data_IF_695590900602
#
_entry.id   IF_695590900602
#
_cell.length_a   1.000
_cell.length_b   1.000
_cell.length_c   1.000
_cell.angle_alpha   90.00
_cell.angle_beta   90.00
_cell.angle_gamma   90.00
#
_symmetry.space_group_name_H-M   'P 1'
#
loop_
_entity.id
_entity.type
_entity.pdbx_description
1 polymer ?
#
# COMPACT_ATOMS: atom_id res chain seq x y z
N UNK A 1 -2.52 -22.20 3.64
CA UNK A 1 -2.98 -22.04 2.87
C UNK A 1 -3.02 -22.89 1.47
N UNK A 2 -3.61 -23.41 0.79
CA UNK A 2 -3.12 -24.19 -0.26
C UNK A 2 -3.11 -23.56 -1.57
N UNK A 3 -1.64 -23.84 -2.15
CA UNK A 3 -1.74 -23.36 -3.44
C UNK A 3 -3.22 -23.38 -4.68
N UNK A 4 -3.81 -23.80 -4.40
CA UNK A 4 -5.42 -23.81 -5.10
C UNK A 4 -5.94 -23.21 -4.31
N UNK A 5 -6.01 -22.57 -3.18
CA UNK A 5 -7.04 -21.48 -2.63
C UNK A 5 -6.24 -19.51 -3.01
N UNK A 6 -4.63 -20.16 -3.41
CA UNK A 6 -3.57 -18.93 -3.10
C UNK A 6 -4.23 -18.39 -4.94
N UNK A 7 -4.08 -19.24 -5.96
CA UNK A 7 -4.91 -19.06 -7.07
C UNK A 7 -6.34 -18.61 -7.32
N UNK A 8 -7.04 -19.26 -6.99
CA UNK A 8 -8.59 -18.59 -6.55
C UNK A 8 -8.44 -17.14 -5.95
N UNK A 9 -7.64 -16.99 -4.71
CA UNK A 9 -7.65 -15.61 -4.78
C UNK A 9 -7.12 -14.61 -5.28
N UNK A 10 -6.25 -15.04 -6.27
CA UNK A 10 -5.65 -14.01 -7.00
C UNK A 10 -6.56 -13.74 -8.19
N UNK A 11 -7.13 -14.96 -8.74
CA UNK A 11 -8.07 -14.55 -10.01
C UNK A 11 -9.16 -14.05 -9.18
N UNK A 12 -10.19 -14.09 -8.35
CA UNK A 12 -11.04 -13.26 -7.72
C UNK A 12 -10.55 -11.69 -7.76
N UNK A 13 -9.43 -11.62 -7.09
CA UNK A 13 -9.13 -9.96 -7.18
C UNK A 13 -8.43 -9.80 -8.85
N UNK A 14 -7.93 -10.33 -9.47
CA UNK A 14 -7.81 -9.86 -10.84
C UNK A 14 -9.38 -9.50 -11.61
N UNK A 15 -10.15 -10.42 -11.71
CA UNK A 15 -11.77 -10.15 -12.29
C UNK A 15 -12.26 -8.71 -11.20
N UNK A 16 -12.15 -8.54 -10.21
CA UNK A 16 -12.55 -7.24 -9.48
C UNK A 16 -12.00 -6.26 -9.91
N UNK A 17 -10.58 -6.46 -9.90
CA UNK A 17 -9.81 -5.23 -10.54
C UNK A 17 -10.50 -4.76 -12.17
N UNK A 18 -10.70 -5.60 -12.79
CA UNK A 18 -11.00 -5.61 -14.32
C UNK A 18 -12.62 -5.23 -14.41
N UNK A 19 -13.05 -5.66 -13.63
CA UNK A 19 -14.55 -5.15 -13.67
C UNK A 19 -14.79 -3.40 -13.12
N UNK A 20 -13.96 -3.29 -12.33
CA UNK A 20 -13.93 -1.74 -11.69
C UNK A 20 -13.51 -0.78 -12.66
N UNK A 21 -12.15 -1.36 -13.44
CA UNK A 21 -11.83 -0.33 -14.60
C UNK A 21 -12.94 -0.83 -15.68
N UNK A 22 -13.77 -1.59 -15.95
CA UNK A 22 -14.55 -1.41 -17.32
C UNK A 22 -15.94 -1.00 -16.80
N UNK A 23 -16.05 -0.76 -15.36
CA UNK A 23 -17.31 0.02 -14.79
C UNK A 23 -17.16 1.60 -14.75
N UNK A 24 -16.03 1.94 -14.37
CA UNK A 24 -14.95 3.21 -14.93
C UNK A 24 -15.13 3.87 -15.98
N UNK A 25 -14.98 3.12 -17.19
CA UNK A 25 -14.36 3.26 -18.22
C UNK A 25 -16.32 3.70 -18.96
N UNK A 26 -17.08 2.66 -18.56
CA UNK A 26 -18.76 3.06 -18.91
C UNK A 26 -19.28 4.27 -18.22
N UNK A 27 -19.03 4.36 -17.41
CA UNK A 27 -19.55 4.94 -16.33
C UNK A 27 -19.06 6.32 -15.94
N UNK A 28 -18.07 6.67 -15.78
CA UNK A 28 -17.19 7.70 -15.42
C UNK A 28 -17.27 8.71 -17.26
N UNK A 29 -18.51 9.40 -16.94
CA UNK A 29 -18.51 10.69 -18.10
C UNK A 29 -17.30 11.58 -17.74
N UNK A 30 -16.46 12.24 -18.78
CA UNK A 30 -15.54 13.24 -18.21
C UNK A 30 -15.80 14.16 -18.06
N UNK A 31 -15.72 14.34 -16.40
CA UNK A 31 -15.46 16.04 -16.80
C UNK A 31 -14.18 16.56 -15.26
N UNK A 32 -13.27 16.00 -15.53
CA UNK A 32 -12.08 16.76 -15.13
C UNK A 32 -11.25 17.09 -16.34
N UNK A 33 -10.85 18.14 -16.51
CA UNK A 33 -10.10 18.90 -17.02
C UNK A 33 -8.63 18.23 -16.92
N UNK A 34 -8.29 17.30 -15.83
CA UNK A 34 -6.99 16.85 -15.50
C UNK A 34 -7.06 15.32 -15.64
N UNK A 35 -5.51 15.00 -16.06
CA UNK A 35 -5.16 13.42 -16.42
C UNK A 35 -5.83 12.45 -16.32
N UNK A 36 -5.92 12.54 -14.40
CA UNK A 36 -6.14 11.36 -13.35
C UNK A 36 -7.79 10.84 -13.88
N UNK A 37 -8.92 12.02 -14.07
CA UNK A 37 -9.98 11.39 -14.62
C UNK A 37 -10.43 11.18 -16.03
N UNK A 38 -9.42 10.78 -17.09
CA UNK A 38 -9.13 10.99 -17.97
C UNK A 38 -8.57 9.32 -18.47
N UNK A 39 -8.12 8.61 -17.65
CA UNK A 39 -7.23 7.59 -17.80
C UNK A 39 -8.23 6.47 -16.81
N UNK A 40 -8.74 5.53 -17.34
CA UNK A 40 -9.47 4.17 -16.63
C UNK A 40 -8.79 3.72 -15.94
N UNK A 41 -8.72 3.23 -14.61
CA UNK A 41 -8.22 2.58 -13.57
C UNK A 41 -7.08 3.21 -13.03
N UNK A 42 -7.05 4.48 -13.14
CA UNK A 42 -5.53 5.51 -12.77
C UNK A 42 -6.03 5.46 -11.05
N UNK A 43 -7.12 5.33 -10.93
CA UNK A 43 -7.47 5.41 -9.05
C UNK A 43 -7.10 4.13 -8.50
N UNK A 44 -6.81 3.25 -9.27
CA UNK A 44 -6.48 1.59 -8.66
C UNK A 44 -5.09 1.97 -8.55
N UNK A 45 -4.11 2.28 -9.51
CA UNK A 45 -2.93 2.32 -9.75
C UNK A 45 -2.39 3.35 -8.72
N UNK A 46 -3.07 4.82 -8.91
CA UNK A 46 -2.62 5.34 -7.44
C UNK A 46 -2.95 4.64 -6.24
N UNK A 47 -4.16 4.32 -5.57
CA UNK A 47 -4.29 3.71 -4.04
C UNK A 47 -3.31 2.72 -4.27
N UNK A 48 -2.55 1.60 -5.05
CA UNK A 48 -1.66 0.54 -5.14
C UNK A 48 -0.21 1.22 -4.63
N UNK A 49 0.02 2.45 -5.89
CA UNK A 49 1.12 2.69 -5.87
C UNK A 49 1.69 3.51 -4.85
N UNK A 50 0.61 4.15 -4.53
CA UNK A 50 0.65 5.59 -3.43
C UNK A 50 0.80 4.62 -2.09
N UNK A 51 0.17 4.10 -1.92
CA UNK A 51 -0.25 2.88 -0.85
C UNK A 51 1.52 2.37 -0.43
N UNK A 52 1.51 1.44 -1.75
CA UNK A 52 3.10 1.02 -1.44
C UNK A 52 4.01 1.91 -0.62
N UNK A 53 4.67 3.11 -1.90
CA UNK A 53 4.97 4.54 -1.06
C UNK A 53 5.36 4.98 0.33
N UNK A 54 3.87 5.01 0.58
CA UNK A 54 3.72 5.78 2.05
C UNK A 54 4.26 4.47 2.90
N UNK A 55 3.89 3.11 2.60
CA UNK A 55 4.37 2.07 3.72
C UNK A 55 5.94 2.13 3.49
N UNK A 56 6.56 2.17 2.44
CA UNK A 56 8.39 2.14 2.32
C UNK A 56 8.69 3.39 3.22
N UNK A 57 7.87 4.63 2.87
CA UNK A 57 8.46 6.15 3.34
C UNK A 57 8.22 5.30 4.98
N UNK A 58 7.12 4.93 5.30
CA UNK A 58 6.71 4.78 7.00
C UNK A 58 7.73 4.28 7.83
N UNK A 59 8.82 3.00 6.83
CA UNK A 59 9.48 2.09 7.20
C UNK A 59 10.77 2.88 7.21
N UNK A 60 11.02 3.31 6.02
CA UNK A 60 12.33 3.72 6.00
C UNK A 60 12.72 5.35 6.35
N UNK A 61 11.64 6.18 6.38
CA UNK A 61 12.03 7.21 7.35
C UNK A 61 11.30 7.85 8.30
N UNK A 62 9.97 7.06 8.48
CA UNK A 62 9.57 7.77 9.64
C UNK A 62 9.80 6.53 10.69
N UNK A 63 10.42 5.58 10.57
CA UNK A 63 10.59 4.22 11.65
C UNK A 63 12.09 4.46 12.05
N UNK A 64 12.86 5.01 11.97
CA UNK A 64 14.26 5.25 12.34
C UNK A 64 13.76 6.88 12.70
N UNK A 65 12.88 7.73 12.40
CA UNK A 65 12.99 9.02 12.87
C UNK A 65 12.31 9.03 14.11
N UNK A 66 11.15 8.21 14.43
CA UNK A 66 10.62 8.21 15.62
C UNK A 66 10.83 7.01 16.33
N UNK A 67 10.83 5.67 15.97
CA UNK A 67 11.14 4.98 17.10
C UNK A 67 12.66 5.14 17.75
N UNK A 68 11.97 4.79 19.08
CA UNK A 68 13.72 5.25 19.75
C UNK A 68 14.16 4.05 19.54
N UNK A 69 15.66 3.96 19.85
CA UNK A 69 17.12 2.87 19.76
C UNK A 69 16.06 1.41 21.05
N UNK A 70 16.58 0.52 20.03
CA UNK A 70 16.26 -0.76 20.54
C UNK A 70 16.69 -1.26 22.27
N UNK A 71 17.98 -0.60 22.34
CA UNK A 71 18.74 -0.32 23.70
C UNK A 71 18.25 0.46 24.70
N UNK A 72 17.52 1.19 24.66
CA UNK A 72 17.07 2.26 25.40
C UNK A 72 17.14 1.38 26.92
N UNK A 73 16.32 0.91 26.92
CA UNK A 73 15.92 0.01 28.46
C UNK A 73 17.20 -0.54 28.96
N UNK A 74 17.76 -1.35 28.13
CA UNK A 74 18.79 -1.99 28.37
C UNK A 74 19.71 -1.17 28.82
N UNK A 75 20.23 -0.36 28.26
CA UNK A 75 21.62 0.82 28.70
C UNK A 75 21.57 1.23 30.05
N UNK A 76 19.88 1.31 30.76
CA UNK A 76 19.51 2.09 31.81
C UNK A 76 19.44 0.58 33.15
N UNK A 77 19.44 -0.62 32.88
CA UNK A 77 19.70 -1.58 33.48
C UNK A 77 21.28 -2.21 33.63
N UNK A 78 22.23 -2.29 32.74
CA UNK A 78 23.33 -2.53 32.93
C UNK A 78 24.19 -1.50 33.09
N UNK A 79 24.02 -0.54 34.10
CA UNK A 79 25.20 0.36 34.43
C UNK A 79 25.93 -0.22 35.74
N UNK A 80 25.42 -0.65 36.67
CA UNK A 80 26.02 -1.51 37.98
C UNK A 80 27.30 -2.98 38.20
N UNK A 81 27.56 -3.05 36.72
CA UNK A 81 28.78 -4.44 37.01
C UNK A 81 29.80 -4.01 35.97
N UNK A 82 30.88 -3.49 36.64
CA UNK A 82 31.92 -3.45 36.64
C UNK A 82 32.72 -2.35 37.05
#
# INVERSE_FOLDING_TARGET
>A
MSKETKKKIYLIIAVVVIISIVLEAIFAHPHGHEIWHVVPGFDVLIAFFGGWILILFAKKVLAPALQRDEDYYDRKNGGDKE
#
